data_IF_726739037492
#
_entry.id   IF_726739037492
#
_cell.length_a   1.000
_cell.length_b   1.000
_cell.length_c   1.000
_cell.angle_alpha   90.00
_cell.angle_beta   90.00
_cell.angle_gamma   90.00
#
_symmetry.space_group_name_H-M   'P 1'
#
loop_
_entity.id
_entity.type
_entity.pdbx_description
1 polymer ?
#
# COMPACT_ATOMS: atom_id res chain seq x y z
N UNK A 1 18.66 23.46 1.48
CA UNK A 1 17.11 23.60 0.48
C UNK A 1 16.76 22.08 1.28
N UNK A 2 15.42 22.50 1.48
CA UNK A 2 14.65 21.37 2.28
C UNK A 2 14.24 20.66 1.11
N UNK A 3 15.03 19.47 1.39
CA UNK A 3 14.56 18.05 0.84
C UNK A 3 13.18 17.59 1.39
N UNK A 4 11.78 18.06 0.82
CA UNK A 4 10.80 17.78 0.95
C UNK A 4 10.40 16.17 0.56
N UNK A 5 11.00 15.50 0.89
CA UNK A 5 10.75 13.96 0.89
C UNK A 5 9.84 13.52 1.11
N UNK A 6 8.69 14.11 0.05
CA UNK A 6 6.91 13.93 0.00
C UNK A 6 6.73 12.17 1.17
N UNK A 7 6.85 11.97 2.02
CA UNK A 7 6.72 10.89 2.87
C UNK A 7 5.52 9.90 2.58
N UNK A 8 5.85 9.18 1.52
CA UNK A 8 4.93 8.14 0.97
C UNK A 8 4.76 7.20 2.38
N UNK A 9 3.18 7.39 3.02
CA UNK A 9 2.91 5.98 4.07
C UNK A 9 2.75 5.43 2.84
N UNK A 10 2.86 3.86 3.65
CA UNK A 10 2.17 2.23 3.20
C UNK A 10 2.02 2.01 3.90
N UNK A 11 0.33 1.16 3.89
CA UNK A 11 0.09 0.03 4.61
C UNK A 11 -0.89 -0.56 3.98
N UNK A 12 -0.68 -2.21 4.33
CA UNK A 12 -0.76 -3.76 4.48
C UNK A 12 -1.94 -3.92 4.91
N UNK A 13 -3.76 -4.28 4.36
CA UNK A 13 -4.32 -4.82 5.01
C UNK A 13 -4.69 -6.27 4.48
N UNK A 14 -5.56 -7.07 5.48
CA UNK A 14 -5.83 -8.56 5.22
C UNK A 14 -7.69 -7.95 5.70
N UNK A 15 -8.35 -8.38 4.48
CA UNK A 15 -9.80 -8.62 4.56
C UNK A 15 -10.75 -9.75 3.80
N UNK A 16 -11.37 -9.81 4.35
CA UNK A 16 -12.16 -11.40 3.60
C UNK A 16 -13.45 -10.45 2.79
N UNK A 17 -13.33 -11.25 1.81
CA UNK A 17 -14.06 -10.35 0.32
C UNK A 17 -15.83 -12.09 0.17
N UNK A 18 -16.82 -11.64 0.14
CA UNK A 18 -17.62 -13.11 -0.89
C UNK A 18 -16.63 -14.17 -1.76
N UNK A 19 -15.05 -13.60 -2.50
CA UNK A 19 -14.78 -14.22 -3.21
C UNK A 19 -13.24 -15.32 -2.06
N UNK A 20 -13.20 -14.98 -0.98
CA UNK A 20 -12.02 -15.52 -0.03
C UNK A 20 -11.35 -14.61 0.64
N UNK A 21 -10.28 -14.53 1.34
CA UNK A 21 -9.24 -13.70 1.99
C UNK A 21 -8.78 -12.85 0.59
N UNK A 22 -8.52 -11.42 0.94
CA UNK A 22 -7.46 -10.74 0.01
C UNK A 22 -6.67 -9.80 0.82
N UNK A 23 -6.06 -8.87 0.55
CA UNK A 23 -5.02 -8.19 0.66
C UNK A 23 -4.79 -6.85 0.11
N UNK A 24 -5.21 -5.82 0.98
CA UNK A 24 -5.15 -4.32 0.08
C UNK A 24 -3.64 -4.00 0.92
N UNK A 25 -2.84 -3.28 -0.20
CA UNK A 25 -1.84 -2.49 -0.26
C UNK A 25 -2.07 -0.89 -0.20
N UNK A 26 -2.17 -0.27 0.13
CA UNK A 26 -2.58 1.11 0.06
C UNK A 26 -1.03 2.43 -0.05
N UNK A 27 -0.33 3.05 -0.59
CA UNK A 27 0.28 4.09 -1.03
C UNK A 27 -0.12 5.32 -0.69
N UNK A 28 0.03 6.51 0.35
CA UNK A 28 -0.51 7.72 0.01
C UNK A 28 0.27 8.84 0.72
N UNK A 29 0.60 10.16 -0.10
CA UNK A 29 1.16 10.74 0.59
C UNK A 29 0.18 12.32 0.87
N UNK A 30 -0.35 12.39 2.10
CA UNK A 30 -1.59 13.25 2.52
C UNK A 30 -1.36 14.36 2.27
N UNK A 31 -0.33 14.93 2.23
CA UNK A 31 0.11 16.53 1.70
C UNK A 31 -0.35 16.59 0.38
N UNK A 32 -0.16 15.93 -0.06
CA UNK A 32 -0.69 15.82 -1.74
C UNK A 32 -2.13 15.15 -2.08
N UNK A 33 -2.99 15.03 -0.58
CA UNK A 33 -4.08 13.71 -1.40
C UNK A 33 -4.10 13.19 -2.12
N UNK A 34 -2.92 12.29 -2.37
CA UNK A 34 -2.90 11.41 -3.77
C UNK A 34 -2.62 9.87 -2.77
N UNK A 35 -3.57 8.69 -3.28
CA UNK A 35 -3.20 7.55 -2.66
C UNK A 35 -3.55 6.61 -3.77
N UNK A 36 -2.17 5.65 -3.87
CA UNK A 36 -2.41 4.81 -4.59
C UNK A 36 -3.31 3.42 -4.00
N UNK A 37 -3.99 2.28 -3.91
CA UNK A 37 -4.53 0.75 -3.94
C UNK A 37 -4.27 -0.02 -4.88
N UNK A 38 -3.90 -1.09 -4.43
CA UNK A 38 -3.72 -2.58 -5.07
C UNK A 38 -3.94 -3.41 -3.91
N UNK A 39 -4.74 -4.64 -4.67
CA UNK A 39 -5.43 -5.36 -4.28
C UNK A 39 -5.16 -6.83 -4.89
N UNK A 40 -4.68 -8.04 -3.61
CA UNK A 40 -4.35 -8.89 -4.23
C UNK A 40 -4.67 -9.96 -3.33
N UNK A 41 -4.64 -11.40 -4.05
CA UNK A 41 -5.42 -12.87 -3.90
C UNK A 41 -4.35 -13.16 -2.29
N UNK A 42 -2.92 -13.05 -3.19
CA UNK A 42 -1.87 -13.83 -2.02
C UNK A 42 -1.54 -13.07 -1.22
N UNK A 43 -1.25 -13.51 0.10
CA UNK A 43 0.08 -12.46 1.22
C UNK A 43 1.03 -12.26 0.45
N UNK A 44 1.64 -13.25 0.11
CA UNK A 44 3.47 -12.91 -0.98
C UNK A 44 3.70 -11.87 -1.72
N UNK A 45 2.46 -11.71 -2.69
CA UNK A 45 2.60 -10.86 -3.50
C UNK A 45 2.04 -9.81 -2.65
N UNK A 46 1.19 -9.02 -1.86
CA UNK A 46 0.99 -8.21 -1.30
C UNK A 46 1.89 -7.77 -0.12
N UNK A 47 2.87 -8.69 0.22
CA UNK A 47 3.57 -8.25 0.85
C UNK A 47 5.27 -7.97 0.28
N UNK A 48 5.31 -8.61 -1.14
CA UNK A 48 6.27 -8.31 -2.02
C UNK A 48 6.08 -6.61 -2.60
N UNK A 49 5.09 -6.16 -2.70
CA UNK A 49 4.94 -4.89 -3.08
C UNK A 49 4.67 -3.47 -2.20
N UNK A 50 4.29 -4.49 -1.05
CA UNK A 50 4.40 -3.51 -0.04
C UNK A 50 6.27 -3.08 0.35
N UNK A 51 6.90 -4.31 0.32
CA UNK A 51 8.54 -4.02 0.68
C UNK A 51 8.69 -3.17 -0.71
N UNK A 52 8.22 -3.13 -2.29
CA UNK A 52 9.17 -2.42 -3.05
C UNK A 52 8.00 -1.09 -2.86
N UNK A 53 7.88 -0.63 -2.05
CA UNK A 53 6.75 0.82 -2.03
C UNK A 53 7.69 1.24 -0.54
N UNK A 54 7.86 0.80 0.07
CA UNK A 54 8.68 1.38 1.48
C UNK A 54 10.40 1.34 1.06
N UNK A 55 10.95 1.13 -0.36
CA UNK A 55 12.36 1.05 -0.47
C UNK A 55 12.96 0.89 -0.21
#
# INVERSE_FOLDING_TARGET
MANSINKWEVTLLRFQDKTGTKYKVTRRVPELHLAETKVFISKEEAKQQFEQWLG
#
